data_IF_049228988298
#
_entry.id   IF_049228988298
#
_cell.length_a   1.000
_cell.length_b   1.000
_cell.length_c   1.000
_cell.angle_alpha   90.00
_cell.angle_beta   90.00
_cell.angle_gamma   90.00
#
_symmetry.space_group_name_H-M   'P 1'
#
loop_
_entity.id
_entity.type
_entity.pdbx_description
1 polymer ?
#
# COMPACT_ATOMS: atom_id res chain seq x y z
N UNK A 1 24.57 10.16 12.66
CA UNK A 1 23.79 8.77 13.40
C UNK A 1 23.94 7.63 13.06
N UNK A 2 24.24 6.52 13.80
CA UNK A 2 24.34 5.47 13.80
C UNK A 2 23.32 5.05 14.29
N UNK A 3 22.61 4.95 13.44
CA UNK A 3 21.04 3.91 14.25
C UNK A 3 20.90 2.73 12.87
N UNK A 4 21.22 1.76 13.64
CA UNK A 4 20.92 0.18 12.54
C UNK A 4 19.28 0.11 13.11
N UNK A 5 18.56 0.11 12.40
CA UNK A 5 16.95 -0.34 12.49
C UNK A 5 16.56 -2.09 12.09
N UNK A 6 16.67 -3.12 12.69
CA UNK A 6 16.33 -4.37 12.73
C UNK A 6 15.48 -4.88 13.16
N UNK A 7 14.15 -4.74 12.28
CA UNK A 7 12.85 -5.85 12.89
C UNK A 7 12.45 -6.23 11.87
N UNK A 8 11.25 -7.78 12.48
CA UNK A 8 10.48 -8.39 11.16
C UNK A 8 9.36 -8.43 12.27
N UNK A 9 8.34 -7.73 11.10
CA UNK A 9 6.81 -7.45 10.69
C UNK A 9 6.12 -8.47 10.08
N UNK A 10 5.33 -9.18 9.93
CA UNK A 10 4.27 -9.87 9.04
C UNK A 10 5.54 -10.63 8.40
N UNK A 11 6.61 -11.13 8.51
CA UNK A 11 7.31 -12.26 8.07
C UNK A 11 8.21 -11.35 7.14
N UNK A 12 8.01 -10.04 6.73
CA UNK A 12 8.94 -9.18 6.34
C UNK A 12 10.76 -8.55 7.74
N UNK A 13 11.90 -9.03 7.42
CA UNK A 13 12.85 -8.44 8.09
C UNK A 13 13.19 -7.18 7.52
N UNK A 14 13.43 -6.17 8.24
CA UNK A 14 13.64 -4.84 7.78
C UNK A 14 14.99 -4.38 8.26
N UNK A 15 16.01 -4.75 7.71
CA UNK A 15 17.35 -3.52 7.86
C UNK A 15 17.47 -2.50 7.24
N UNK A 16 17.73 -1.71 7.81
CA UNK A 16 17.67 -0.30 7.37
C UNK A 16 19.08 0.38 8.06
N UNK A 17 19.55 1.90 7.49
CA UNK A 17 20.28 2.40 7.88
C UNK A 17 21.11 4.00 7.51
N UNK A 18 21.24 5.00 7.88
CA UNK A 18 20.88 6.10 7.64
C UNK A 18 22.94 6.76 7.19
N UNK A 19 22.98 6.36 5.61
CA UNK A 19 24.23 6.95 5.30
C UNK A 19 24.11 8.74 4.77
N UNK A 20 24.68 9.27 5.79
CA UNK A 20 24.76 10.78 5.51
C UNK A 20 25.32 11.32 4.05
N UNK A 21 26.24 10.43 3.83
CA UNK A 21 27.16 10.82 2.79
C UNK A 21 26.35 10.76 1.33
N UNK A 22 25.08 9.25 1.50
CA UNK A 22 24.53 9.81 0.23
C UNK A 22 23.01 10.37 0.68
N UNK A 23 22.94 10.60 1.77
CA UNK A 23 21.68 11.38 2.35
C UNK A 23 20.78 10.26 1.64
N UNK A 24 20.50 9.32 2.47
CA UNK A 24 19.57 8.13 2.12
C UNK A 24 19.34 7.21 3.13
N UNK A 25 18.44 6.68 3.55
CA UNK A 25 18.27 5.59 3.87
C UNK A 25 18.34 4.18 3.15
N UNK A 26 19.45 3.44 3.34
CA UNK A 26 20.01 2.00 2.67
C UNK A 26 19.88 1.09 3.79
N UNK A 27 19.34 -0.25 2.81
CA UNK A 27 19.47 -1.56 3.87
C UNK A 27 18.45 -2.52 2.77
N UNK A 28 18.05 -3.59 3.85
CA UNK A 28 17.31 -4.58 2.86
C UNK A 28 15.96 -5.37 3.32
N UNK A 29 14.89 -5.57 2.77
CA UNK A 29 13.91 -6.14 3.47
C UNK A 29 14.13 -7.71 3.01
N UNK A 30 13.94 -8.52 3.96
CA UNK A 30 14.14 -10.18 3.79
C UNK A 30 12.58 -10.73 3.83
N UNK A 31 12.11 -11.79 3.46
CA UNK A 31 11.36 -12.82 3.38
C UNK A 31 11.87 -13.99 4.19
N UNK A 32 11.08 -13.62 5.43
CA UNK A 32 11.57 -15.01 6.58
C UNK A 32 10.62 -15.93 6.83
N UNK A 33 9.71 -16.31 5.83
CA UNK A 33 8.72 -16.89 5.53
C UNK A 33 8.83 -18.00 4.45
N UNK A 34 8.47 -19.53 4.73
CA UNK A 34 7.99 -20.40 3.79
C UNK A 34 7.32 -19.80 2.40
N UNK A 35 6.45 -18.24 2.84
CA UNK A 35 5.73 -18.32 1.33
C UNK A 35 5.88 -16.79 0.32
N UNK A 36 5.98 -16.79 -0.86
CA UNK A 36 6.28 -15.08 -1.12
C UNK A 36 5.09 -14.65 0.01
N UNK A 37 6.12 -12.90 0.32
CA UNK A 37 5.09 -12.09 0.63
C UNK A 37 4.78 -11.20 -0.78
N UNK A 38 3.67 -10.81 -0.61
CA UNK A 38 3.49 -9.91 -1.39
C UNK A 38 3.26 -8.05 -1.67
N UNK A 39 3.38 -7.80 -2.40
CA UNK A 39 3.11 -5.97 -2.48
C UNK A 39 3.61 -5.52 -1.21
N UNK A 40 5.19 -5.81 -1.04
CA UNK A 40 5.78 -5.03 0.40
C UNK A 40 6.24 -3.87 -0.03
N UNK A 41 6.80 -2.85 0.53
CA UNK A 41 7.00 -1.91 0.97
C UNK A 41 7.12 -1.44 2.05
N UNK A 42 8.03 -0.32 1.94
CA UNK A 42 8.46 -0.11 3.30
C UNK A 42 8.73 1.37 3.17
N UNK A 43 8.76 1.93 4.37
CA UNK A 43 8.55 3.86 4.66
C UNK A 43 8.95 4.19 5.74
N UNK A 44 9.65 5.46 5.70
CA UNK A 44 10.48 5.90 7.26
C UNK A 44 9.72 7.19 7.18
N UNK A 45 9.96 7.37 8.48
CA UNK A 45 9.35 8.73 9.28
C UNK A 45 10.48 9.67 9.86
N UNK A 46 10.53 10.47 9.48
CA UNK A 46 11.33 11.16 9.88
C UNK A 46 11.12 12.56 11.49
N UNK A 47 11.67 12.49 12.17
CA UNK A 47 11.32 13.70 13.31
C UNK A 47 10.69 14.98 13.06
N UNK A 48 11.14 15.35 11.92
CA UNK A 48 10.60 16.53 11.50
C UNK A 48 9.40 16.49 10.93
N UNK A 49 8.71 15.47 10.48
CA UNK A 49 7.17 14.97 10.39
C UNK A 49 6.99 14.84 8.25
N UNK A 50 8.57 14.55 7.94
CA UNK A 50 8.47 14.27 6.61
C UNK A 50 8.60 12.62 6.34
N UNK A 51 7.79 12.16 5.75
CA UNK A 51 7.59 10.63 5.44
C UNK A 51 8.15 10.49 3.74
N UNK A 52 8.82 9.29 4.29
CA UNK A 52 10.13 8.65 3.10
C UNK A 52 8.94 7.45 2.10
N UNK A 53 8.68 7.42 1.41
CA UNK A 53 7.92 6.31 1.06
C UNK A 53 6.55 6.83 0.43
N UNK A 54 5.74 5.12 0.54
CA UNK A 54 6.04 4.11 0.42
C UNK A 54 7.45 3.76 -0.95
N UNK A 55 8.09 2.34 -0.61
CA UNK A 55 8.57 2.37 -1.93
C UNK A 55 7.94 1.21 -2.77
N UNK A 56 8.22 1.62 -4.30
CA UNK A 56 7.72 0.96 -5.32
C UNK A 56 7.32 -0.66 -4.39
N UNK A 57 5.86 -1.42 -4.66
CA UNK A 57 5.49 -2.77 -4.24
C UNK A 57 6.36 -3.68 -4.72
N UNK A 58 7.02 -4.68 -4.02
CA UNK A 58 7.69 -5.64 -4.31
C UNK A 58 7.10 -6.97 -3.88
N UNK A 59 6.87 -8.04 -4.86
CA UNK A 59 7.49 -9.61 -4.29
C UNK A 59 8.40 -9.91 -3.73
N UNK A 60 8.36 -10.47 -2.42
CA UNK A 60 9.85 -11.25 -1.77
C UNK A 60 9.28 -12.50 -1.89
N UNK A 61 10.73 -13.52 -2.68
CA UNK A 61 10.18 -14.68 -2.31
C UNK A 61 10.94 -15.11 -0.81
N UNK A 62 10.51 -16.42 -0.84
CA UNK A 62 10.93 -17.32 0.70
C UNK A 62 12.43 -16.81 0.78
N UNK A 63 13.16 -16.89 1.71
CA UNK A 63 14.30 -16.72 2.29
C UNK A 63 14.82 -15.76 1.19
N UNK A 64 14.61 -14.63 0.67
CA UNK A 64 15.18 -13.75 -0.68
C UNK A 64 15.22 -12.18 0.40
N UNK A 65 16.52 -11.83 -0.25
CA UNK A 65 16.29 -10.19 0.60
C UNK A 65 16.51 -9.15 -1.13
N UNK A 66 15.70 -8.03 -0.93
CA UNK A 66 15.65 -7.23 -1.83
C UNK A 66 16.13 -6.13 -1.26
N UNK A 67 16.72 -5.45 -1.86
CA UNK A 67 17.58 -3.76 -1.46
C UNK A 67 16.76 -2.99 -1.36
N UNK A 68 16.71 -1.99 -0.36
CA UNK A 68 15.80 -0.65 -0.34
C UNK A 68 17.04 0.49 -0.11
N UNK A 69 16.47 1.53 -1.16
CA UNK A 69 16.74 2.98 -0.78
C UNK A 69 15.93 4.10 -0.83
N UNK A 70 16.14 4.99 0.24
CA UNK A 70 14.91 6.17 -0.13
C UNK A 70 15.81 7.20 0.13
N UNK A 71 15.69 8.30 -0.53
CA UNK A 71 16.28 9.52 -0.45
C UNK A 71 15.95 10.42 0.67
N UNK A 72 16.65 11.12 1.12
CA UNK A 72 15.93 11.84 2.32
C UNK A 72 16.07 13.57 1.76
N UNK A 73 17.19 13.52 0.65
CA UNK A 73 17.36 14.78 0.32
C UNK A 73 18.37 15.75 1.48
N UNK A 74 17.26 17.29 1.39
CA UNK A 74 17.56 18.11 2.12
C UNK A 74 16.94 17.86 3.32
N UNK A 75 16.32 16.52 3.66
CA UNK A 75 15.99 16.63 5.39
C UNK A 75 16.77 17.09 6.49
N UNK A 76 16.23 17.99 7.26
CA UNK A 76 17.19 18.07 8.76
C UNK A 76 16.14 16.84 9.80
N UNK A 77 17.21 16.34 10.32
CA UNK A 77 15.94 15.05 11.39
C UNK A 77 17.02 14.93 12.49
N UNK A 78 16.87 14.73 13.49
CA UNK A 78 17.41 14.15 15.40
C UNK A 78 16.75 12.43 15.39
N UNK A 79 15.91 12.14 14.26
CA UNK A 79 15.52 10.47 14.57
C UNK A 79 14.92 10.06 13.36
N UNK A 80 14.53 9.12 13.66
CA UNK A 80 13.62 7.99 12.49
C UNK A 80 12.92 7.03 13.07
N UNK A 81 11.72 6.85 12.02
CA UNK A 81 11.17 5.34 12.39
C UNK A 81 11.07 4.79 10.96
N UNK A 82 11.17 3.34 10.61
CA UNK A 82 10.64 2.95 9.58
C UNK A 82 10.06 1.63 9.90
N UNK A 83 8.82 1.01 8.93
CA UNK A 83 7.78 0.11 8.68
C UNK A 83 7.98 -0.55 7.65
N UNK A 84 7.91 -1.79 7.21
CA UNK A 84 7.68 -2.78 6.55
C UNK A 84 6.31 -2.75 6.44
N UNK A 85 5.20 -2.85 4.84
CA UNK A 85 4.17 -3.15 5.00
C UNK A 85 4.13 -4.55 3.81
N UNK A 86 3.15 -5.19 4.22
CA UNK A 86 2.88 -6.21 3.48
C UNK A 86 1.78 -6.30 3.14
N UNK A 87 1.36 -6.64 1.81
CA UNK A 87 -0.01 -6.75 1.18
C UNK A 87 -0.61 -5.42 0.75
N UNK A 88 -2.09 -5.65 0.50
CA UNK A 88 -2.64 -4.01 0.31
C UNK A 88 -3.81 -3.46 1.79
N UNK A 89 -3.68 -4.12 2.34
CA UNK A 89 -4.49 -3.98 3.55
C UNK A 89 -4.00 -3.38 4.97
N UNK A 90 -2.49 -2.77 4.90
CA UNK A 90 -2.16 -2.37 5.87
C UNK A 90 -1.79 -0.67 6.14
N UNK A 91 -3.13 -0.07 5.24
CA UNK A 91 -3.25 1.43 5.66
C UNK A 91 -4.46 1.56 6.14
N UNK A 92 -4.37 1.85 7.20
CA UNK A 92 -5.44 2.94 8.44
C UNK A 92 -6.16 3.99 7.36
N UNK A 93 -6.59 4.00 6.54
CA UNK A 93 -7.17 5.22 5.73
C UNK A 93 -7.39 5.39 4.15
N UNK A 94 -8.40 4.61 3.78
CA UNK A 94 -9.43 4.69 2.76
C UNK A 94 -10.82 3.42 2.94
N UNK A 95 -11.67 3.89 2.72
CA UNK A 95 -12.59 2.63 2.29
C UNK A 95 -12.71 2.46 0.97
N UNK A 96 -12.32 1.35 1.10
CA UNK A 96 -12.37 0.63 0.11
C UNK A 96 -14.10 0.72 -0.93
N UNK A 97 -14.30 1.57 -1.91
CA UNK A 97 -15.32 1.99 -2.07
C UNK A 97 -15.72 0.49 -3.32
N UNK A 98 -16.46 -0.62 -2.01
CA UNK A 98 -17.15 -1.54 -2.77
C UNK A 98 -18.12 -0.82 -3.89
N UNK A 99 -18.21 -2.12 -5.21
CA UNK A 99 -19.33 -1.67 -5.90
C UNK A 99 -19.14 -1.35 -7.36
N UNK A 100 -18.45 -2.52 -7.87
CA UNK A 100 -18.05 -1.79 -9.64
C UNK A 100 -18.73 -3.35 -10.29
N UNK A 101 -19.68 -3.15 -10.03
CA UNK A 101 -20.26 -4.72 -10.90
C UNK A 101 -21.02 -4.01 -12.32
N UNK A 102 -20.22 -4.43 -13.29
CA UNK A 102 -20.27 -4.79 -14.68
C UNK A 102 -21.96 -3.94 -15.45
N UNK A 103 -21.66 -3.27 -16.01
CA UNK A 103 -22.89 -2.89 -16.67
C UNK A 103 -22.34 -3.40 -18.01
N UNK A 104 -22.76 -5.02 -18.49
CA UNK A 104 -22.95 -5.53 -19.76
C UNK A 104 -24.40 -5.13 -20.00
N UNK A 105 -24.96 -5.16 -21.43
CA UNK A 105 -26.03 -4.13 -21.68
C UNK A 105 -27.10 -5.48 -22.16
N UNK A 106 -28.13 -4.83 -22.04
CA UNK A 106 -29.38 -5.45 -22.63
C UNK A 106 -30.85 -4.39 -22.65
N UNK A 107 -30.53 -5.05 -24.51
CA UNK A 107 -31.70 -3.85 -24.93
C UNK A 107 -33.28 -3.69 -24.70
N UNK A 108 -34.36 -3.03 -25.05
CA UNK A 108 -35.71 -3.54 -25.16
C UNK A 108 -36.95 -2.64 -24.44
N UNK A 109 -37.25 -1.32 -24.68
CA UNK A 109 -38.78 -0.91 -24.45
C UNK A 109 -39.22 -2.02 -24.70
N UNK A 110 -40.43 -2.64 -24.22
CA UNK A 110 -41.52 -3.75 -24.49
C UNK A 110 -42.12 -3.81 -22.81
N UNK A 111 -43.57 -2.68 -22.99
CA UNK A 111 -44.43 -3.57 -22.66
C UNK A 111 -44.83 -3.88 -20.83
N UNK A 112 -45.71 -3.12 -20.55
CA UNK A 112 -46.96 -3.74 -19.83
C UNK A 112 -46.96 -3.19 -18.61
N UNK A 113 -47.99 -2.22 -17.79
CA UNK A 113 -48.44 -2.19 -16.62
C UNK A 113 -49.85 -1.16 -16.90
N UNK A 114 -50.57 -1.91 -17.71
CA UNK A 114 -51.82 -0.97 -17.86
C UNK A 114 -52.56 -1.03 -16.60
N UNK A 115 -53.04 0.18 -15.48
CA UNK A 115 -53.90 -0.22 -14.65
C UNK A 115 -54.75 1.70 -14.55
N UNK A 116 -55.48 1.85 -14.57
CA UNK A 116 -56.60 3.11 -14.68
C UNK A 116 -56.82 4.33 -15.68
N UNK A 117 -57.94 4.51 -15.42
CA UNK A 117 -59.22 4.51 -15.10
C UNK A 117 -60.20 5.47 -15.85
N UNK A 118 -61.68 4.72 -15.41
CA UNK A 118 -62.44 5.08 -16.00
C UNK A 118 -63.33 5.70 -17.56
N UNK A 119 -64.12 5.48 -17.44
CA UNK A 119 -65.62 6.38 -18.49
C UNK A 119 -66.34 6.52 -19.42
N UNK A 120 -66.93 5.23 -19.99
CA UNK A 120 -68.58 5.54 -20.74
C UNK A 120 -68.00 6.65 -21.66
N UNK A 121 -68.14 6.15 -23.25
CA UNK A 121 -68.88 7.22 -24.05
C UNK A 121 -70.22 6.13 -24.79
N UNK A 122 -71.31 7.13 -24.17
CA UNK A 122 -72.53 6.68 -25.02
C UNK A 122 -72.94 5.77 -26.27
#
# INVERSE_FOLDING_TARGET
MDADYDQVRNGARLMLSYDPTARAFTGTVENTTERTLRDVRVEVHLSNGTELGPTIPINVQPGSSQPVSLASYDAVFDGWSAHPEVGRDEHPGEPAREGGEEHEGGDEHGDREGRGEHAEHR
#
